data_IF_299951087856
#
_entry.id   IF_299951087856
#
_cell.length_a   1.000
_cell.length_b   1.000
_cell.length_c   1.000
_cell.angle_alpha   90.00
_cell.angle_beta   90.00
_cell.angle_gamma   90.00
#
_symmetry.space_group_name_H-M   'P 1'
#
loop_
_entity.id
_entity.type
_entity.pdbx_description
1 polymer ?
#
# COMPACT_ATOMS: atom_id res chain seq x y z
N UNK A 1 -21.78 -10.98 -24.09
CA UNK A 1 -20.75 -10.95 -22.73
C UNK A 1 -21.42 -9.58 -21.48
N UNK A 2 -21.50 -10.21 -20.51
CA UNK A 2 -22.20 -9.29 -19.30
C UNK A 2 -20.68 -8.91 -19.16
N UNK A 3 -21.23 -7.08 -19.44
CA UNK A 3 -20.17 -5.84 -18.74
C UNK A 3 -20.73 -6.18 -17.34
N UNK A 4 -19.79 -6.65 -15.99
CA UNK A 4 -20.29 -6.13 -14.85
C UNK A 4 -19.51 -4.96 -14.38
N UNK A 5 -20.47 -4.07 -14.70
CA UNK A 5 -20.71 -2.98 -14.24
C UNK A 5 -19.72 -2.91 -12.85
N UNK A 6 -18.71 -2.78 -12.70
CA UNK A 6 -18.13 -3.00 -10.79
C UNK A 6 -19.06 -1.61 -10.57
N UNK A 7 -19.29 -2.07 -9.46
CA UNK A 7 -20.30 -0.47 -9.08
C UNK A 7 -19.62 0.39 -8.42
N UNK A 8 -19.72 1.51 -8.69
CA UNK A 8 -19.46 2.41 -8.28
C UNK A 8 -18.75 2.90 -6.97
N UNK A 9 -20.11 2.57 -5.97
CA UNK A 9 -20.28 2.35 -4.39
C UNK A 9 -18.99 1.39 -4.03
N UNK A 10 -18.99 0.31 -4.46
CA UNK A 10 -18.30 -0.92 -4.24
C UNK A 10 -16.68 -0.54 -4.50
N UNK A 11 -16.59 0.11 -5.33
CA UNK A 11 -15.28 0.57 -5.94
C UNK A 11 -14.74 1.33 -4.70
N UNK A 12 -15.61 2.75 -4.45
CA UNK A 12 -15.29 3.75 -3.21
C UNK A 12 -15.23 3.12 -1.85
N UNK A 13 -16.06 2.32 -1.58
CA UNK A 13 -15.80 1.48 -0.28
C UNK A 13 -14.74 0.35 -0.22
N UNK A 14 -14.14 0.06 -1.45
CA UNK A 14 -13.11 -0.56 -1.14
C UNK A 14 -11.84 0.03 -1.16
N UNK A 15 -11.96 1.25 -1.95
CA UNK A 15 -10.66 1.78 -1.89
C UNK A 15 -10.59 2.75 -1.00
N UNK A 16 -11.61 3.50 0.69
CA UNK A 16 -11.90 3.94 1.43
C UNK A 16 -11.11 2.90 2.39
N UNK A 17 -11.20 1.66 2.43
CA UNK A 17 -10.91 0.56 3.08
C UNK A 17 -9.40 0.07 2.69
N UNK A 18 -8.86 0.81 2.12
CA UNK A 18 -7.41 1.01 1.63
C UNK A 18 -7.53 -0.73 0.35
N UNK A 19 -8.37 -1.22 0.24
CA UNK A 19 -8.35 -2.25 -0.87
C UNK A 19 -8.60 -1.80 -2.07
N UNK A 20 -7.75 -2.48 -3.36
CA UNK A 20 -7.37 -2.05 -4.97
C UNK A 20 -6.63 -0.63 -5.31
N UNK A 21 -5.70 -0.01 -3.76
CA UNK A 21 -5.09 1.06 -4.10
C UNK A 21 -3.81 0.33 -4.56
N UNK A 22 -3.50 0.48 -6.11
CA UNK A 22 -2.17 0.52 -6.51
C UNK A 22 -1.38 1.00 -6.30
N UNK A 23 -0.90 2.43 -5.55
CA UNK A 23 -0.29 3.00 -5.05
C UNK A 23 -0.61 4.17 -4.03
N UNK A 24 0.60 4.20 -3.18
CA UNK A 24 0.19 5.07 -2.05
C UNK A 24 1.35 6.24 -1.62
N UNK A 25 1.44 7.01 -1.96
CA UNK A 25 2.80 7.68 -1.47
C UNK A 25 2.68 8.21 0.24
N UNK A 26 3.61 8.23 0.81
CA UNK A 26 3.70 8.10 2.57
C UNK A 26 4.49 9.13 3.20
N UNK A 27 4.47 10.16 3.91
CA UNK A 27 5.58 10.59 4.45
C UNK A 27 5.22 10.04 6.07
N UNK A 28 6.71 9.70 6.41
CA UNK A 28 6.96 9.14 7.47
C UNK A 28 8.50 9.28 8.17
N UNK A 29 8.76 9.80 9.04
CA UNK A 29 9.81 10.19 9.59
C UNK A 29 10.86 11.32 8.62
N UNK A 30 10.13 12.09 7.90
CA UNK A 30 10.50 13.39 7.35
C UNK A 30 10.67 12.46 5.57
N UNK A 31 10.77 11.52 5.53
CA UNK A 31 10.93 10.58 4.12
C UNK A 31 9.83 10.14 3.77
N UNK A 32 9.83 10.41 2.30
CA UNK A 32 8.41 10.06 1.44
C UNK A 32 8.86 8.63 0.50
N UNK A 33 7.90 7.88 0.90
CA UNK A 33 7.74 6.52 0.83
C UNK A 33 6.91 6.18 -0.21
N UNK A 34 6.97 5.43 -1.41
CA UNK A 34 5.92 5.28 -2.65
C UNK A 34 5.38 3.49 -2.33
N UNK A 35 4.67 3.11 -1.81
CA UNK A 35 4.11 1.70 -1.33
C UNK A 35 3.42 1.57 -2.93
N UNK A 36 3.21 -0.06 -3.88
CA UNK A 36 2.93 -0.10 -4.97
C UNK A 36 2.36 -1.48 -4.34
N UNK A 37 1.66 -1.31 -5.32
CA UNK A 37 0.94 -3.56 -5.45
C UNK A 37 0.96 -4.08 -6.38
N UNK A 38 1.75 -5.33 -6.40
CA UNK A 38 2.18 -6.23 -7.12
C UNK A 38 1.70 -7.44 -7.17
N UNK A 39 0.34 -7.92 -7.76
CA UNK A 39 0.20 -9.50 -7.44
C UNK A 39 0.58 -10.02 -5.96
N UNK A 40 -0.25 -9.33 -5.27
CA UNK A 40 -0.55 -9.90 -3.81
C UNK A 40 0.37 -9.35 -2.74
N UNK A 41 1.58 -8.42 -2.89
CA UNK A 41 2.10 -7.72 -2.11
C UNK A 41 1.78 -6.22 -2.20
N UNK A 42 3.13 -5.20 -1.48
CA UNK A 42 2.77 -3.95 -1.40
C UNK A 42 4.38 -3.89 -1.76
N UNK A 43 4.99 -3.62 -2.90
CA UNK A 43 6.49 -3.04 -2.89
C UNK A 43 6.29 -1.27 -2.11
N UNK A 44 7.49 -1.25 -1.76
CA UNK A 44 7.78 -0.10 -1.06
C UNK A 44 9.74 0.88 -1.61
N UNK A 45 9.07 1.83 -2.09
CA UNK A 45 10.24 2.50 -2.91
C UNK A 45 10.67 3.71 -2.18
N UNK A 46 11.91 4.17 -1.87
CA UNK A 46 12.17 5.89 -1.51
C UNK A 46 13.14 5.98 -2.54
N UNK A 47 13.02 7.27 -2.37
CA UNK A 47 13.68 7.72 -3.62
C UNK A 47 13.90 7.04 -5.21
N UNK A 48 12.59 6.23 -5.22
CA UNK A 48 12.82 5.38 -6.68
C UNK A 48 13.26 4.05 -6.72
N UNK A 49 14.19 3.91 -5.29
CA UNK A 49 14.74 2.65 -4.94
C UNK A 49 13.50 1.70 -3.87
N UNK A 50 13.75 0.51 -4.54
CA UNK A 50 12.87 -0.21 -3.95
C UNK A 50 13.56 -1.04 -2.85
N UNK A 51 12.92 -0.73 -1.32
CA UNK A 51 14.01 -0.88 0.07
C UNK A 51 12.88 -1.90 1.02
N UNK A 52 11.92 -2.23 0.47
CA UNK A 52 10.89 -3.56 1.46
C UNK A 52 9.99 -3.87 0.31
N UNK A 53 9.49 -4.63 0.83
CA UNK A 53 7.90 -5.60 0.37
C UNK A 53 7.28 -6.35 1.43
N UNK A 54 6.22 -6.04 1.53
CA UNK A 54 4.72 -6.60 2.52
C UNK A 54 4.25 -7.62 1.91
N UNK A 55 3.82 -8.43 2.07
CA UNK A 55 3.06 -9.54 1.64
C UNK A 55 1.41 -9.38 1.85
N UNK A 56 0.81 -8.15 1.74
CA UNK A 56 -0.50 -7.83 2.22
C UNK A 56 -1.09 -7.04 0.75
N UNK A 57 -2.52 -7.44 0.92
CA UNK A 57 -3.95 -6.91 -0.65
C UNK A 57 -3.93 -5.28 0.17
N UNK A 58 -4.13 -5.07 1.37
CA UNK A 58 -4.61 -3.77 2.16
C UNK A 58 -3.12 -2.77 2.41
N UNK A 59 -3.37 -2.10 1.06
CA UNK A 59 -2.44 -0.71 1.81
C UNK A 59 -2.11 -0.25 3.27
N UNK A 60 -3.37 -0.19 4.24
CA UNK A 60 -2.94 0.18 5.63
C UNK A 60 -2.42 -0.56 6.34
N UNK A 61 -2.46 -2.10 6.10
CA UNK A 61 -1.69 -2.96 6.81
C UNK A 61 -0.14 -2.84 6.26
N UNK A 62 0.00 -2.52 4.60
CA UNK A 62 1.40 -2.42 4.47
C UNK A 62 1.89 -1.68 4.98
N UNK A 63 0.98 -0.30 5.25
CA UNK A 63 2.32 1.18 6.16
C UNK A 63 2.74 1.07 7.67
N UNK A 64 1.00 0.28 8.25
CA UNK A 64 1.65 -0.19 9.34
C UNK A 64 3.26 -1.06 9.74
N UNK A 65 3.07 -2.33 9.14
CA UNK A 65 4.01 -3.05 8.68
C UNK A 65 5.29 -2.62 8.43
N UNK A 66 5.32 -1.82 7.81
CA UNK A 66 6.41 -1.10 7.14
C UNK A 66 6.87 -0.63 8.38
N UNK A 67 6.01 0.57 9.31
CA UNK A 67 6.45 1.60 10.37
C UNK A 67 6.66 0.64 11.39
N UNK A 68 6.25 -0.83 11.16
CA UNK A 68 6.78 -1.46 12.92
C UNK A 68 8.39 -1.74 12.86
N UNK A 69 8.30 -2.64 11.76
CA UNK A 69 9.90 -2.86 10.80
C UNK A 69 10.91 -1.95 11.27
N UNK A 70 10.49 -0.70 10.79
CA UNK A 70 11.08 0.51 10.57
C UNK A 70 11.89 1.12 11.76
N UNK A 71 10.48 0.94 12.67
CA UNK A 71 10.52 1.48 14.33
C UNK A 71 11.37 0.30 14.99
N UNK A 72 11.88 -0.91 14.97
CA UNK A 72 12.37 -1.60 15.55
C UNK A 72 13.72 -1.77 15.37
N UNK A 73 14.27 -1.39 14.05
CA UNK A 73 15.83 -1.04 14.01
C UNK A 73 16.53 0.38 14.63
N UNK A 74 15.66 0.98 15.06
CA UNK A 74 15.59 1.54 16.84
C UNK A 74 16.28 1.84 17.78
N UNK A 75 16.14 0.19 17.81
CA UNK A 75 16.14 -0.34 19.33
C UNK A 75 17.75 -0.98 19.64
#
# INVERSE_FOLDING_TARGET
MKNKKIDTMAKVAMRSRGLSVKEKRVRYQGKIFTFKYVSGHYEVFFEGEKVDAIETDNINQAIADFKEKHNKAKR
#
